data_IF_409433655386
#
_entry.id   IF_409433655386
#
_cell.length_a   1.000
_cell.length_b   1.000
_cell.length_c   1.000
_cell.angle_alpha   90.00
_cell.angle_beta   90.00
_cell.angle_gamma   90.00
#
_symmetry.space_group_name_H-M   'P 1'
#
loop_
_entity.id
_entity.type
_entity.pdbx_description
1 polymer ?
#
# COMPACT_ATOMS: atom_id res chain seq x y z
N UNK A 1 4.38 11.01 15.07
CA UNK A 1 4.36 10.05 14.37
C UNK A 1 4.56 8.84 15.37
N UNK A 2 4.67 7.20 15.52
CA UNK A 2 4.81 6.22 16.28
C UNK A 2 5.75 5.86 16.52
N UNK A 3 6.08 5.44 18.05
CA UNK A 3 7.72 5.22 18.37
C UNK A 3 7.95 3.98 17.57
N UNK A 4 9.14 3.35 16.81
CA UNK A 4 10.11 2.37 15.83
C UNK A 4 9.40 1.40 17.02
N UNK A 5 9.53 1.46 18.01
CA UNK A 5 9.10 0.08 18.94
C UNK A 5 7.75 -0.24 18.98
N UNK A 6 6.92 1.20 18.94
CA UNK A 6 5.06 0.37 18.76
C UNK A 6 4.86 -0.03 17.58
N UNK A 7 5.56 0.79 16.07
CA UNK A 7 5.25 0.44 14.92
C UNK A 7 5.59 -1.17 14.86
N UNK A 8 6.98 -1.44 14.96
CA UNK A 8 7.28 -2.58 14.82
C UNK A 8 5.91 -4.00 16.06
N UNK A 9 5.74 -3.95 17.12
CA UNK A 9 4.68 -4.47 17.87
C UNK A 9 3.77 -4.81 16.83
N UNK A 10 2.88 -2.91 16.50
CA UNK A 10 1.45 -3.40 15.33
C UNK A 10 1.77 -4.37 14.52
N UNK A 11 3.16 -4.19 13.87
CA UNK A 11 3.64 -5.02 12.42
C UNK A 11 3.70 -6.37 12.80
N UNK A 12 3.95 -6.48 14.08
CA UNK A 12 4.44 -7.95 13.97
C UNK A 12 3.11 -8.93 14.25
N UNK A 13 1.58 -8.08 15.11
CA UNK A 13 0.80 -8.67 15.16
C UNK A 13 -0.07 -9.24 13.96
N UNK A 14 0.42 -8.58 12.27
CA UNK A 14 -0.16 -8.85 11.43
C UNK A 14 0.56 -10.51 11.11
N UNK A 15 1.24 -11.11 11.73
CA UNK A 15 2.09 -12.33 11.46
C UNK A 15 2.38 -12.56 9.81
N UNK A 16 3.04 -11.58 9.31
CA UNK A 16 3.28 -11.75 7.99
C UNK A 16 4.43 -12.68 7.73
N UNK A 17 4.46 -13.01 6.59
CA UNK A 17 5.61 -14.31 6.52
C UNK A 17 6.65 -13.35 5.78
N UNK A 18 7.39 -13.86 5.43
CA UNK A 18 9.10 -12.97 5.06
C UNK A 18 8.54 -12.62 3.43
N UNK A 19 7.71 -13.01 2.73
CA UNK A 19 7.87 -12.49 1.49
C UNK A 19 6.81 -10.97 1.84
N UNK A 20 6.18 -11.11 2.77
CA UNK A 20 4.58 -10.12 2.83
C UNK A 20 5.57 -9.10 3.65
N UNK A 21 6.44 -9.11 4.63
CA UNK A 21 7.51 -8.35 5.34
C UNK A 21 8.49 -8.07 4.25
N UNK A 22 8.72 -8.27 3.10
CA UNK A 22 9.80 -7.42 2.10
C UNK A 22 8.83 -6.60 1.47
N UNK A 23 7.36 -7.31 0.69
CA UNK A 23 6.39 -6.34 -0.08
C UNK A 23 5.96 -5.09 0.90
N UNK A 24 5.67 -5.27 1.90
CA UNK A 24 5.46 -4.17 3.24
C UNK A 24 6.63 -3.26 3.03
N UNK A 25 7.51 -3.69 2.58
CA UNK A 25 8.80 -2.60 2.58
C UNK A 25 9.21 -1.85 1.25
N UNK A 26 8.97 -2.53 0.60
CA UNK A 26 8.93 -1.87 -1.14
C UNK A 26 7.67 -1.17 -1.24
N UNK A 27 6.16 -1.69 -0.64
CA UNK A 27 5.53 -0.80 -1.03
C UNK A 27 5.21 0.64 -0.23
N UNK A 28 5.88 0.80 0.84
CA UNK A 28 6.15 1.85 2.02
C UNK A 28 7.45 3.05 0.81
N UNK A 29 8.29 2.09 0.83
CA UNK A 29 9.38 2.63 -0.31
C UNK A 29 9.11 3.07 -1.55
N UNK A 30 7.84 2.77 -2.03
CA UNK A 30 7.30 3.22 -3.16
C UNK A 30 6.83 4.33 -2.94
N UNK A 31 5.90 4.76 -1.67
CA UNK A 31 5.20 5.85 -1.16
C UNK A 31 6.34 7.20 -0.82
N UNK A 32 7.18 6.66 0.01
CA UNK A 32 8.08 7.68 0.19
C UNK A 32 9.23 8.21 -0.57
N UNK A 33 9.65 7.48 -1.50
CA UNK A 33 10.23 7.69 -2.85
C UNK A 33 9.43 8.46 -3.82
N UNK A 34 7.92 8.14 -3.67
CA UNK A 34 6.89 9.70 -5.10
C UNK A 34 6.94 8.20 -5.92
N UNK A 35 6.86 7.04 -6.21
CA UNK A 35 7.08 6.20 -7.31
C UNK A 35 5.93 5.85 -7.53
N UNK A 36 4.71 6.94 -8.09
CA UNK A 36 3.33 6.63 -8.23
C UNK A 36 3.06 5.15 -9.01
N UNK A 37 3.56 4.99 -10.48
CA UNK A 37 3.67 3.74 -10.64
C UNK A 37 3.80 2.51 -10.21
N UNK A 38 4.90 2.34 -9.46
CA UNK A 38 5.72 1.08 -8.61
C UNK A 38 4.27 0.97 -7.52
N UNK A 39 4.51 1.95 -6.76
CA UNK A 39 2.84 2.02 -5.91
C UNK A 39 1.26 1.44 -6.62
N UNK A 40 1.15 2.01 -7.43
CA UNK A 40 -0.17 1.10 -7.80
C UNK A 40 -0.02 0.02 -8.29
N UNK A 41 1.13 -0.62 -9.06
CA UNK A 41 1.59 -2.10 -9.54
C UNK A 41 1.32 -2.66 -7.98
N UNK A 42 2.02 -2.43 -6.76
CA UNK A 42 2.58 -3.11 -5.53
C UNK A 42 0.71 -3.59 -5.36
N UNK A 43 0.32 -1.79 -4.98
CA UNK A 43 -1.07 -2.60 -4.42
C UNK A 43 -1.91 -3.50 -5.07
N UNK A 44 -1.75 -3.75 -6.73
CA UNK A 44 -2.96 -4.58 -7.52
C UNK A 44 -1.79 -5.73 -7.33
N UNK A 45 -1.24 -5.61 -7.53
CA UNK A 45 -0.07 -7.28 -7.57
C UNK A 45 -0.22 -8.15 -5.68
N UNK A 46 -0.55 -7.24 -4.71
CA UNK A 46 -0.84 -7.61 -3.49
C UNK A 46 -2.05 -8.28 -3.41
N UNK A 47 -3.57 -7.70 -4.70
CA UNK A 47 -4.80 -8.27 -3.94
C UNK A 47 -4.59 -9.61 -5.30
N UNK A 48 -3.98 -9.57 -6.31
CA UNK A 48 -4.18 -10.82 -7.39
C UNK A 48 -3.27 -11.57 -6.29
N UNK A 49 -2.43 -11.55 -5.72
CA UNK A 49 -1.85 -12.65 -5.21
C UNK A 49 -1.97 -13.15 -3.91
N UNK A 50 -2.45 -12.50 -2.95
CA UNK A 50 -2.54 -12.78 -1.66
C UNK A 50 -4.20 -12.58 -1.17
N UNK A 51 -4.90 -12.16 -2.44
CA UNK A 51 -6.57 -11.57 -1.81
C UNK A 51 -6.28 -10.45 -1.27
N UNK A 52 -7.64 -10.17 -1.38
CA UNK A 52 -8.23 -8.37 -0.90
C UNK A 52 -8.06 -8.52 0.66
N UNK A 53 -8.38 -9.43 1.16
CA UNK A 53 -8.16 -9.11 2.64
C UNK A 53 -6.51 -9.02 3.08
N UNK A 54 -5.87 -9.86 2.51
CA UNK A 54 -4.16 -9.60 2.50
C UNK A 54 -3.80 -8.32 2.39
N UNK A 55 -4.06 -8.16 1.23
CA UNK A 55 -3.74 -6.50 0.80
C UNK A 55 -4.21 -5.34 1.35
N UNK A 56 -5.27 -5.76 2.18
CA UNK A 56 -5.82 -4.75 2.60
C UNK A 56 -4.92 -4.76 4.00
N UNK A 57 -4.36 -5.81 5.01
CA UNK A 57 -3.80 -6.22 5.82
C UNK A 57 -2.23 -5.19 5.94
N UNK A 58 -1.77 -5.28 4.32
CA UNK A 58 -0.44 -4.74 3.97
C UNK A 58 -0.42 -3.84 3.94
N UNK A 59 -1.67 -2.70 3.51
CA UNK A 59 -2.13 -1.22 3.33
C UNK A 59 -2.13 -0.96 4.77
N UNK A 60 -2.64 -1.30 5.34
CA UNK A 60 -3.13 -0.89 6.85
C UNK A 60 -1.94 -0.86 8.01
N UNK A 61 -0.61 -2.23 7.71
CA UNK A 61 0.49 -2.19 8.37
C UNK A 61 1.32 -0.85 7.61
N UNK A 62 1.61 -0.66 6.43
CA UNK A 62 1.89 0.12 5.82
C UNK A 62 1.51 2.11 6.19
N UNK A 63 0.15 1.93 6.85
CA UNK A 63 0.35 3.50 7.36
C UNK A 63 0.55 3.50 9.16
N UNK A 64 0.82 2.56 9.45
CA UNK A 64 1.90 2.94 10.94
C UNK A 64 3.29 3.24 10.59
N UNK A 65 4.09 2.81 9.11
CA UNK A 65 4.76 3.19 9.19
C UNK A 65 5.35 4.50 8.30
N UNK A 66 4.50 4.75 7.69
CA UNK A 66 4.49 6.58 6.78
C UNK A 66 3.89 7.55 7.65
N UNK A 67 4.43 8.93 7.30
CA UNK A 67 4.32 10.01 7.82
C UNK A 67 2.83 10.51 7.27
N UNK A 68 2.66 11.04 7.84
CA UNK A 68 0.96 11.96 7.80
C UNK A 68 0.77 12.35 6.21
N UNK A 69 2.04 13.28 5.64
CA UNK A 69 2.52 13.68 4.00
C UNK A 69 2.64 12.16 3.25
N UNK A 70 2.97 11.19 3.62
CA UNK A 70 3.30 10.12 2.85
C UNK A 70 2.07 9.44 2.74
N UNK A 71 1.53 9.65 3.60
CA UNK A 71 -0.19 8.92 3.07
C UNK A 71 -0.99 9.93 2.42
N UNK A 72 -1.07 10.94 2.98
CA UNK A 72 -1.84 11.96 1.87
C UNK A 72 -1.69 11.77 0.29
N UNK A 73 -0.21 11.46 0.44
CA UNK A 73 0.17 11.14 -1.32
C UNK A 73 -0.28 10.14 -1.63
N UNK A 74 0.43 9.12 -0.68
CA UNK A 74 -0.32 7.52 -1.28
C UNK A 74 -1.66 7.94 -1.57
N UNK A 75 -2.77 7.92 -0.73
CA UNK A 75 -4.04 8.10 -1.23
C UNK A 75 -4.46 9.09 -2.54
N UNK A 76 -4.15 9.77 -2.41
CA UNK A 76 -4.13 10.65 -4.12
C UNK A 76 -4.05 9.81 -5.07
N UNK A 77 -2.82 9.30 -4.72
CA UNK A 77 -2.24 8.22 -6.04
C UNK A 77 -3.35 7.27 -6.21
N UNK A 78 -3.67 6.79 -5.76
CA UNK A 78 -4.70 5.42 -5.58
C UNK A 78 -6.13 6.04 -5.86
N UNK A 79 -6.82 7.33 -5.72
CA UNK A 79 -7.31 7.60 -6.27
C UNK A 79 -7.66 8.24 -7.27
N UNK A 80 -6.59 8.69 -8.22
CA UNK A 80 -6.49 9.09 -9.37
C UNK A 80 -6.35 7.75 -10.58
N UNK A 81 -5.83 6.42 -9.78
CA UNK A 81 -5.37 5.55 -10.41
C UNK A 81 -7.34 5.19 -10.68
N UNK A 82 -7.44 4.99 -9.22
CA UNK A 82 -9.20 4.33 -9.32
C UNK A 82 -10.23 5.53 -10.54
N UNK A 83 -10.27 6.43 -10.64
CA UNK A 83 -10.80 7.47 -11.69
C UNK A 83 -10.39 7.03 -13.14
N UNK A 84 -9.04 6.75 -13.19
CA UNK A 84 -8.96 6.53 -14.30
C UNK A 84 -9.16 4.96 -14.86
N UNK A 85 -9.15 4.15 -13.89
CA UNK A 85 -9.34 2.20 -14.16
C UNK A 85 -11.12 2.71 -14.45
N UNK A 86 -11.77 3.78 -13.86
CA UNK A 86 -13.26 3.71 -14.02
C UNK A 86 -14.13 4.60 -15.37
N UNK A 87 -12.99 5.50 -16.02
CA UNK A 87 -12.66 6.17 -17.05
C UNK A 87 -12.77 4.79 -18.26
N UNK A 88 -11.31 3.72 -18.45
CA UNK A 88 -11.43 3.15 -19.35
C UNK A 88 -12.80 2.43 -19.36
N UNK A 89 -13.26 1.79 -18.24
CA UNK A 89 -14.59 1.05 -18.42
C UNK A 89 -15.79 1.43 -18.53
N UNK A 90 -15.44 3.06 -18.82
CA UNK A 90 -16.71 3.58 -20.25
C UNK A 90 -16.51 4.14 -21.27
N UNK A 91 -14.91 4.11 -21.55
CA UNK A 91 -14.58 3.89 -22.86
C UNK A 91 -15.01 2.65 -23.87
N UNK A 92 -14.75 1.30 -23.14
CA UNK A 92 -15.02 0.18 -23.54
C UNK A 92 -16.64 -0.02 -23.80
N UNK A 93 -17.39 0.46 -23.84
CA UNK A 93 -18.90 1.06 -23.80
C UNK A 93 -18.91 1.44 -25.24
#
# INVERSE_FOLDING_TARGET
>A
MLSSKLQASIIKSYKFNLEQKLWLMKYVESITSRQPKLFIKLLNESDERWGTETALRIHEAATYLLSRKDMEWGNRVAEVAIQLLRLEKLLER
#
